data_IF_021413400943
#
_entry.id   IF_021413400943
#
_cell.length_a   1.000
_cell.length_b   1.000
_cell.length_c   1.000
_cell.angle_alpha   90.00
_cell.angle_beta   90.00
_cell.angle_gamma   90.00
#
_symmetry.space_group_name_H-M   'P 1'
#
loop_
_entity.id
_entity.type
_entity.pdbx_description
1 polymer ?
#
# COMPACT_ATOMS: atom_id res chain seq x y z
N UNK A 1 -28.40 -15.30 21.49
CA UNK A 1 -27.04 -15.80 21.94
C UNK A 1 -25.89 -14.84 21.21
N UNK A 2 -26.27 -13.01 20.92
CA UNK A 2 -25.32 -12.56 20.48
C UNK A 2 -24.62 -12.05 21.34
N UNK A 3 -24.49 -12.34 22.84
CA UNK A 3 -23.89 -11.53 24.20
C UNK A 3 -22.54 -12.53 24.13
N UNK A 4 -21.86 -13.59 23.60
CA UNK A 4 -20.81 -14.47 24.07
C UNK A 4 -19.44 -14.14 23.81
N UNK A 5 -19.78 -13.73 22.26
CA UNK A 5 -18.41 -13.63 21.60
C UNK A 5 -17.72 -12.27 21.43
N UNK A 6 -18.55 -10.71 21.20
CA UNK A 6 -17.95 -9.68 21.62
C UNK A 6 -17.71 -9.65 23.03
N UNK A 7 -18.03 -9.90 24.10
CA UNK A 7 -17.85 -10.03 25.16
C UNK A 7 -16.32 -10.88 25.61
N UNK A 8 -16.48 -11.94 24.83
CA UNK A 8 -14.97 -12.49 24.69
C UNK A 8 -13.62 -11.90 24.48
N UNK A 9 -14.16 -10.98 23.95
CA UNK A 9 -13.05 -9.43 23.09
C UNK A 9 -13.01 -8.56 24.11
N UNK A 10 -13.88 -8.05 24.56
CA UNK A 10 -14.18 -7.30 25.00
C UNK A 10 -13.67 -7.43 27.14
N UNK A 11 -13.90 -8.78 27.41
CA UNK A 11 -13.19 -9.28 28.85
C UNK A 11 -11.63 -8.68 28.60
N UNK A 12 -11.25 -8.96 27.34
CA UNK A 12 -9.54 -9.37 27.38
C UNK A 12 -8.70 -7.87 27.17
N UNK A 13 -9.26 -6.70 27.26
CA UNK A 13 -8.49 -5.77 26.99
C UNK A 13 -8.77 -4.61 28.34
N UNK A 14 -9.93 -4.91 29.38
CA UNK A 14 -10.40 -4.66 30.10
C UNK A 14 -8.96 -5.45 31.97
N UNK A 15 -8.48 -6.90 30.54
CA UNK A 15 -7.27 -7.28 31.87
C UNK A 15 -6.24 -7.01 31.10
N UNK A 16 -5.34 -6.17 30.25
CA UNK A 16 -3.70 -5.33 29.89
C UNK A 16 -3.45 -4.53 30.95
N UNK A 17 -4.30 -4.18 32.31
CA UNK A 17 -3.37 -3.74 33.03
C UNK A 17 -2.36 -4.48 34.05
N UNK A 18 -1.37 -4.38 33.75
CA UNK A 18 -0.38 -4.20 35.13
C UNK A 18 1.12 -4.16 34.69
N UNK A 19 1.44 -2.69 35.14
CA UNK A 19 3.12 -1.99 35.70
C UNK A 19 4.14 -2.62 35.35
N UNK A 20 4.57 -3.47 34.52
CA UNK A 20 6.17 -3.78 34.40
C UNK A 20 6.75 -3.00 32.90
N UNK A 21 5.94 -3.41 32.01
CA UNK A 21 6.44 -3.85 30.21
C UNK A 21 6.52 -2.36 29.29
N UNK A 22 6.49 -1.26 29.84
CA UNK A 22 6.91 0.13 29.28
C UNK A 22 8.20 0.16 28.45
N UNK A 23 9.63 0.04 29.64
CA UNK A 23 10.47 0.00 28.88
C UNK A 23 11.20 -1.09 28.21
N UNK A 24 10.73 -2.26 27.99
CA UNK A 24 10.98 -3.40 27.42
C UNK A 24 10.98 -3.13 25.90
N UNK A 25 9.70 -2.33 25.49
CA UNK A 25 9.28 -2.12 24.57
C UNK A 25 9.91 -0.60 23.76
N UNK A 26 10.23 0.18 24.38
CA UNK A 26 10.86 1.03 24.11
C UNK A 26 12.50 0.79 23.86
N UNK A 27 12.89 -0.24 24.23
CA UNK A 27 14.15 -0.81 24.17
C UNK A 27 14.45 -1.66 22.97
N UNK A 28 12.92 -2.52 23.04
CA UNK A 28 12.98 -3.16 21.55
C UNK A 28 12.52 -2.40 20.15
N UNK A 29 11.92 -1.32 20.43
CA UNK A 29 12.00 0.08 19.40
C UNK A 29 13.06 0.32 18.63
N UNK A 30 14.10 0.55 20.06
CA UNK A 30 14.88 1.52 19.99
C UNK A 30 16.10 0.50 19.21
N UNK A 31 16.07 -1.06 19.48
CA UNK A 31 16.82 -1.35 18.63
C UNK A 31 16.56 -1.73 17.33
N UNK A 32 15.53 -1.65 17.04
CA UNK A 32 14.97 -1.74 15.53
C UNK A 32 15.12 -0.40 14.43
N UNK A 33 15.06 0.67 15.17
CA UNK A 33 15.34 1.72 14.86
C UNK A 33 16.64 2.38 14.15
N UNK A 34 17.62 1.77 15.03
CA UNK A 34 19.11 1.90 15.14
C UNK A 34 19.26 3.45 15.48
N UNK A 35 20.57 3.49 16.41
CA UNK A 35 20.53 4.84 16.78
C UNK A 35 21.39 5.73 16.03
N UNK A 36 20.08 6.84 15.87
CA UNK A 36 20.91 8.11 14.78
C UNK A 36 20.36 8.99 16.18
N UNK A 37 20.59 9.06 17.57
CA UNK A 37 21.47 10.47 18.52
C UNK A 37 22.26 10.75 17.34
N UNK A 38 22.15 11.98 16.82
CA UNK A 38 23.07 12.62 16.75
C UNK A 38 22.43 14.30 16.44
N UNK A 39 22.08 14.69 17.68
CA UNK A 39 22.15 16.39 17.78
C UNK A 39 23.12 17.25 17.14
N UNK A 40 23.16 18.64 16.88
CA UNK A 40 23.72 19.69 16.23
C UNK A 40 22.43 20.58 16.30
N UNK A 41 22.29 21.77 17.58
CA UNK A 41 21.97 23.25 16.67
C UNK A 41 23.01 23.58 15.93
N UNK A 42 22.25 24.20 14.84
CA UNK A 42 22.72 24.95 13.96
C UNK A 42 22.01 26.26 13.61
N UNK A 43 22.57 27.33 14.77
CA UNK A 43 22.66 28.71 14.73
C UNK A 43 22.24 28.93 12.83
N UNK A 44 21.19 30.14 12.93
CA UNK A 44 21.19 31.09 11.95
C UNK A 44 22.38 31.88 11.86
N UNK A 45 22.75 32.17 10.81
CA UNK A 45 22.97 33.18 10.30
C UNK A 45 22.50 34.06 8.92
N UNK A 46 21.43 35.30 8.80
CA UNK A 46 21.50 36.47 7.70
C UNK A 46 22.97 36.48 7.35
N UNK A 47 22.50 36.82 5.55
CA UNK A 47 23.01 37.94 5.32
C UNK A 47 22.95 37.93 3.75
N UNK A 48 22.24 38.98 3.32
CA UNK A 48 22.45 39.56 2.11
C UNK A 48 21.96 39.43 0.53
N UNK A 49 20.90 39.89 0.22
CA UNK A 49 20.75 39.94 -1.53
C UNK A 49 22.03 40.85 -1.86
N UNK A 50 22.36 40.46 -3.35
CA UNK A 50 22.43 41.71 -4.49
C UNK A 50 22.42 41.38 -5.71
N UNK A 51 22.06 42.01 -6.62
CA UNK A 51 21.31 42.08 -8.12
C UNK A 51 22.47 42.14 -8.73
N UNK A 52 22.06 41.85 -10.22
CA UNK A 52 22.48 42.57 -11.28
C UNK A 52 24.01 41.56 -12.05
N UNK A 53 23.90 41.73 -13.66
CA UNK A 53 22.83 41.58 -15.00
C UNK A 53 23.80 41.60 -15.98
N UNK A 54 23.52 40.90 -17.26
CA UNK A 54 23.71 41.20 -18.36
C UNK A 54 24.32 39.59 -19.06
N UNK A 55 23.52 39.52 -19.88
CA UNK A 55 23.50 39.20 -21.76
C UNK A 55 24.23 38.48 -22.40
N UNK A 56 23.53 37.48 -23.20
CA UNK A 56 24.06 37.25 -24.48
C UNK A 56 24.82 36.06 -24.86
N UNK A 57 23.94 35.19 -25.15
CA UNK A 57 23.65 34.57 -27.15
C UNK A 57 23.19 32.91 -27.10
N UNK A 58 22.23 33.19 -27.71
CA UNK A 58 21.51 31.97 -28.66
C UNK A 58 22.21 32.01 -29.94
N UNK A 59 22.78 30.47 -30.16
CA UNK A 59 22.70 29.42 -31.31
C UNK A 59 22.45 28.37 -30.99
N UNK A 60 21.67 28.03 -31.24
CA UNK A 60 21.65 26.28 -32.41
C UNK A 60 21.97 25.22 -31.39
N UNK A 61 20.60 24.43 -32.03
CA UNK A 61 20.92 22.59 -32.16
C UNK A 61 21.15 21.92 -30.76
N UNK A 62 19.77 21.35 -30.68
CA UNK A 62 19.77 19.82 -30.22
C UNK A 62 20.96 19.43 -29.49
N UNK A 63 20.83 19.63 -28.27
CA UNK A 63 21.50 19.16 -27.06
C UNK A 63 20.06 18.13 -26.42
N UNK A 64 19.76 17.14 -27.04
CA UNK A 64 19.15 16.77 -26.29
C UNK A 64 19.34 16.23 -24.57
N UNK A 65 18.53 17.10 -23.95
CA UNK A 65 18.16 16.34 -22.28
C UNK A 65 19.11 15.81 -21.93
N UNK A 66 20.18 14.84 -21.83
CA UNK A 66 21.15 13.71 -21.40
C UNK A 66 21.61 14.14 -19.84
N UNK A 67 21.24 15.55 -19.48
CA UNK A 67 20.73 15.85 -17.86
C UNK A 67 19.96 14.93 -16.89
N UNK A 68 19.94 13.55 -17.19
CA UNK A 68 20.41 13.10 -16.09
C UNK A 68 20.23 13.44 -14.70
N UNK A 69 19.07 13.80 -13.83
CA UNK A 69 19.42 14.52 -12.79
C UNK A 69 19.57 13.42 -11.53
N UNK A 70 21.03 13.11 -11.36
CA UNK A 70 21.52 12.05 -10.67
C UNK A 70 21.23 12.24 -9.54
N UNK A 71 20.97 13.54 -9.03
CA UNK A 71 19.86 13.72 -7.70
C UNK A 71 18.63 13.29 -7.14
N UNK A 72 18.24 13.16 -8.38
CA UNK A 72 16.38 12.44 -8.44
C UNK A 72 16.77 11.47 -8.22
N UNK A 73 17.77 10.68 -8.99
CA UNK A 73 18.41 9.39 -9.31
C UNK A 73 18.77 8.61 -7.84
N UNK A 74 19.70 9.26 -7.46
CA UNK A 74 20.57 9.18 -6.08
C UNK A 74 19.16 9.27 -4.65
N UNK A 75 18.12 10.12 -4.85
CA UNK A 75 17.18 10.03 -3.83
C UNK A 75 16.43 8.91 -4.07
N UNK A 76 15.66 8.62 -5.25
CA UNK A 76 15.01 7.11 -5.23
C UNK A 76 15.92 5.65 -4.99
N UNK A 77 17.09 5.97 -4.93
CA UNK A 77 17.92 4.62 -4.75
C UNK A 77 18.44 5.01 -3.16
N UNK A 78 18.64 5.57 -2.61
CA UNK A 78 18.33 5.71 -1.16
C UNK A 78 16.79 5.76 -0.36
N UNK A 79 15.62 6.08 -1.19
CA UNK A 79 14.47 5.26 -0.72
C UNK A 79 14.49 4.39 -0.71
N UNK A 80 15.18 3.42 -2.04
CA UNK A 80 14.86 1.99 -2.37
C UNK A 80 15.75 1.10 -0.71
N UNK A 81 16.60 1.53 -0.40
CA UNK A 81 17.98 1.03 0.40
C UNK A 81 17.57 0.69 1.35
N UNK A 82 16.25 2.13 1.90
CA UNK A 82 15.87 2.26 3.57
C UNK A 82 14.44 1.42 3.84
N UNK A 83 13.64 1.10 2.90
CA UNK A 83 12.39 0.49 2.62
C UNK A 83 12.22 -1.06 2.35
N UNK A 84 11.76 -1.96 2.98
CA UNK A 84 11.64 -3.27 2.88
C UNK A 84 10.25 -3.10 1.63
N UNK A 85 9.66 -2.25 1.69
CA UNK A 85 8.17 -2.24 0.52
C UNK A 85 8.68 -1.85 -0.56
N UNK A 86 9.52 -1.14 -0.54
CA UNK A 86 10.25 0.25 -2.31
C UNK A 86 11.11 -1.45 -2.70
N UNK A 87 11.84 -2.26 -1.91
CA UNK A 87 12.78 -3.02 -2.45
C UNK A 87 12.14 -4.76 -2.73
N UNK A 88 10.92 -4.53 -2.44
CA UNK A 88 9.58 -6.10 -2.90
C UNK A 88 9.58 -5.49 -4.20
N UNK A 89 9.64 -4.19 -4.96
CA UNK A 89 8.83 -4.13 -6.43
C UNK A 89 10.22 -4.62 -6.82
N UNK A 90 11.15 -4.75 -7.05
CA UNK A 90 12.27 -5.38 -7.77
C UNK A 90 12.44 -4.21 -8.82
N UNK A 91 12.70 -2.95 -8.46
CA UNK A 91 12.74 -2.23 -9.85
C UNK A 91 13.82 -2.16 -10.79
N UNK A 92 13.77 -2.27 -12.15
CA UNK A 92 14.74 -2.41 -12.77
C UNK A 92 15.28 -1.06 -13.25
N UNK A 93 16.47 -0.59 -13.94
CA UNK A 93 17.07 0.65 -13.80
C UNK A 93 16.40 1.46 -14.83
N UNK A 94 15.57 1.11 -16.36
CA UNK A 94 14.95 1.54 -16.54
C UNK A 94 13.73 2.13 -16.22
N UNK A 95 13.12 1.31 -15.43
CA UNK A 95 11.58 1.52 -14.65
C UNK A 95 12.09 2.71 -13.82
N UNK A 96 13.07 2.81 -12.94
CA UNK A 96 13.76 4.12 -11.69
C UNK A 96 13.92 4.96 -13.34
N UNK A 97 13.73 5.34 -14.31
CA UNK A 97 14.20 6.23 -15.35
C UNK A 97 13.29 6.70 -15.19
N UNK A 98 11.73 5.75 -15.60
CA UNK A 98 10.80 5.83 -15.87
C UNK A 98 9.49 6.89 -14.69
N UNK A 99 9.90 6.33 -13.46
CA UNK A 99 9.32 6.98 -12.13
C UNK A 99 10.08 8.27 -12.36
N UNK A 100 11.95 8.60 -12.10
CA UNK A 100 12.41 9.64 -12.13
C UNK A 100 11.31 10.57 -13.39
N UNK A 101 11.00 10.23 -14.66
CA UNK A 101 10.44 11.55 -15.84
C UNK A 101 9.25 11.63 -14.88
N UNK A 102 8.28 10.72 -14.47
CA UNK A 102 7.29 11.05 -13.96
C UNK A 102 7.33 11.75 -13.04
N UNK A 103 8.12 11.80 -11.79
CA UNK A 103 8.11 12.80 -10.83
C UNK A 103 8.39 14.11 -11.50
N UNK A 104 9.03 14.22 -12.08
CA UNK A 104 9.97 15.03 -12.50
C UNK A 104 8.69 15.83 -13.40
N UNK A 105 7.99 15.15 -13.98
CA UNK A 105 6.76 15.99 -14.97
C UNK A 105 5.76 16.55 -13.93
N UNK A 106 5.31 15.56 -13.08
CA UNK A 106 4.60 15.72 -11.99
C UNK A 106 4.77 17.63 -11.23
N UNK A 107 6.26 17.35 -10.91
CA UNK A 107 6.57 18.52 -10.14
C UNK A 107 6.68 19.87 -10.86
N UNK A 108 7.34 19.86 -12.38
CA UNK A 108 7.08 20.79 -13.29
C UNK A 108 5.63 21.47 -13.97
N UNK A 109 5.09 20.19 -14.32
CA UNK A 109 3.77 20.77 -14.68
C UNK A 109 2.11 20.46 -13.91
N UNK A 110 2.78 19.57 -13.36
CA UNK A 110 1.20 19.24 -12.09
C UNK A 110 0.53 17.67 -12.78
N UNK A 111 1.31 17.44 -13.72
CA UNK A 111 0.49 16.51 -14.60
C UNK A 111 0.72 15.10 -13.54
N UNK A 112 -0.45 14.38 -12.99
CA UNK A 112 -0.37 13.11 -12.93
C UNK A 112 -0.34 11.69 -13.59
N UNK A 113 -1.42 12.02 -14.48
CA UNK A 113 -1.83 10.76 -15.42
C UNK A 113 -1.34 11.16 -16.88
N UNK A 114 -0.77 10.25 -17.26
CA UNK A 114 -0.16 10.36 -18.20
C UNK A 114 -0.93 9.17 -19.58
N UNK A 115 -1.02 9.29 -20.72
CA UNK A 115 -1.56 8.07 -21.91
C UNK A 115 -0.23 7.32 -21.63
N UNK A 116 -0.77 6.18 -23.15
CA UNK A 116 0.29 5.17 -22.98
C UNK A 116 1.41 5.35 -23.63
N UNK A 117 1.30 6.22 -24.37
CA UNK A 117 2.39 6.84 -25.49
C UNK A 117 3.42 7.83 -24.76
N UNK A 118 2.64 8.35 -23.92
CA UNK A 118 4.02 9.25 -22.97
C UNK A 118 4.84 8.51 -21.64
N UNK A 119 3.76 7.20 -21.63
CA UNK A 119 4.75 6.32 -20.64
C UNK A 119 6.16 5.54 -21.54
N UNK A 120 5.64 5.43 -22.63
CA UNK A 120 6.54 4.94 -23.78
C UNK A 120 7.55 5.39 -24.06
N UNK A 121 7.49 7.23 -24.23
CA UNK A 121 8.27 7.76 -24.40
C UNK A 121 9.37 7.80 -23.25
N UNK A 122 8.53 7.64 -22.22
CA UNK A 122 8.99 8.09 -20.57
C UNK A 122 10.59 6.58 -20.69
N UNK A 123 9.86 5.38 -20.94
CA UNK A 123 11.16 4.50 -20.61
C UNK A 123 12.00 4.21 -21.56
N UNK A 124 13.16 4.01 -21.15
CA UNK A 124 14.34 3.84 -22.05
C UNK A 124 14.20 2.50 -22.72
N UNK A 125 14.30 2.33 -24.00
CA UNK A 125 15.03 1.52 -24.57
C UNK A 125 13.71 0.35 -25.21
N UNK A 126 12.55 1.37 -25.04
CA UNK A 126 11.03 -0.01 -25.04
C UNK A 126 11.54 0.11 -26.73
N UNK A 127 10.38 -0.96 -27.51
CA UNK A 127 10.94 -1.56 -28.97
C UNK A 127 9.66 -0.68 -29.37
N UNK A 128 9.69 -0.03 -30.65
CA UNK A 128 8.53 0.28 -31.68
C UNK A 128 7.75 -0.65 -32.21
N UNK A 129 7.53 -1.49 -31.01
CA UNK A 129 6.84 -2.59 -31.57
C UNK A 129 5.36 -2.70 -30.65
N UNK A 130 4.29 -2.71 -31.11
CA UNK A 130 2.74 -2.09 -30.63
C UNK A 130 2.32 -3.40 -29.07
N UNK A 131 2.54 -4.42 -29.73
CA UNK A 131 2.34 -5.84 -28.57
C UNK A 131 3.45 -6.19 -27.58
N UNK A 132 4.76 -5.29 -27.86
CA UNK A 132 6.04 -5.15 -26.70
C UNK A 132 5.51 -3.67 -25.95
N UNK A 133 5.32 -3.25 -26.54
CA UNK A 133 4.63 -1.88 -25.68
C UNK A 133 3.77 -2.09 -24.81
N UNK A 134 2.71 -3.04 -25.29
CA UNK A 134 1.46 -3.52 -24.13
C UNK A 134 1.73 -4.51 -23.31
N UNK A 135 2.24 -5.43 -23.51
CA UNK A 135 2.94 -6.02 -22.74
C UNK A 135 3.59 -5.24 -21.50
N UNK A 136 4.41 -4.56 -21.94
CA UNK A 136 5.63 -3.52 -20.97
C UNK A 136 4.47 -3.26 -20.12
N UNK A 137 3.90 -2.19 -20.63
CA UNK A 137 2.30 -1.74 -19.50
C UNK A 137 1.62 -2.64 -18.73
N UNK A 138 1.43 -3.60 -19.05
CA UNK A 138 0.41 -4.40 -18.12
C UNK A 138 1.48 -4.88 -17.93
N UNK A 139 2.57 -5.75 -17.49
CA UNK A 139 3.33 -5.54 -16.60
C UNK A 139 3.88 -4.91 -15.81
N UNK A 140 3.88 -3.34 -15.78
CA UNK A 140 3.83 -2.66 -15.11
C UNK A 140 2.78 -2.23 -13.80
N UNK A 141 1.92 -2.18 -14.59
CA UNK A 141 0.26 -2.52 -13.84
C UNK A 141 0.01 -3.83 -12.83
N UNK A 142 0.34 -4.68 -13.23
CA UNK A 142 0.49 -6.48 -13.12
C UNK A 142 1.32 -6.35 -11.47
N UNK A 143 2.33 -5.72 -11.64
CA UNK A 143 3.85 -5.13 -10.64
C UNK A 143 3.34 -3.83 -9.91
N UNK A 144 2.26 -3.57 -9.95
CA UNK A 144 1.72 -2.28 -9.04
C UNK A 144 2.91 -1.31 -9.44
N UNK A 145 3.16 -1.02 -10.05
CA UNK A 145 4.58 0.62 -10.39
C UNK A 145 3.27 1.35 -10.91
N UNK A 146 2.67 0.96 -11.74
CA UNK A 146 1.54 2.01 -12.13
C UNK A 146 0.06 1.65 -12.17
N UNK A 147 -0.94 2.72 -11.85
CA UNK A 147 -2.01 2.71 -11.66
C UNK A 147 -3.17 2.74 -12.31
N UNK A 148 -4.58 2.85 -13.07
CA UNK A 148 -5.06 3.15 -13.56
C UNK A 148 -6.36 4.20 -12.83
N UNK A 149 -6.43 5.36 -13.09
CA UNK A 149 -7.66 5.68 -11.94
C UNK A 149 -9.16 5.26 -12.43
N UNK A 150 -9.26 4.51 -13.66
CA UNK A 150 -10.46 3.96 -14.37
C UNK A 150 -10.34 2.88 -14.75
N UNK A 151 -10.45 1.93 -14.40
CA UNK A 151 -11.13 0.64 -14.46
C UNK A 151 -12.50 -0.13 -14.90
N UNK A 152 -13.58 1.00 -14.81
CA UNK A 152 -15.19 0.27 -14.94
C UNK A 152 -14.94 -0.82 -15.91
N UNK A 153 -15.48 -2.31 -15.28
CA UNK A 153 -15.55 -3.13 -16.13
C UNK A 153 -14.87 -3.78 -17.25
N UNK A 154 -13.57 -3.26 -17.67
CA UNK A 154 -12.58 -3.81 -17.88
C UNK A 154 -11.67 -4.55 -17.71
N UNK A 155 -10.76 -5.63 -18.33
CA UNK A 155 -9.80 -6.15 -18.37
C UNK A 155 -9.04 -5.90 -19.09
N UNK A 156 -8.13 -4.93 -18.40
CA UNK A 156 -7.05 -4.46 -19.22
C UNK A 156 -5.92 -5.49 -19.81
N UNK A 157 -6.29 -6.72 -19.06
CA UNK A 157 -4.81 -8.00 -19.67
C UNK A 157 -5.58 -8.05 -21.39
N UNK A 158 -6.59 -8.05 -21.40
CA UNK A 158 -7.15 -8.15 -22.87
C UNK A 158 -7.69 -7.49 -23.64
N UNK A 159 -7.81 -6.27 -23.47
CA UNK A 159 -8.71 -5.08 -23.81
C UNK A 159 -7.34 -3.70 -24.04
N UNK A 160 -6.88 -4.06 -25.15
CA UNK A 160 -6.36 -3.07 -25.89
C UNK A 160 -6.74 -1.24 -25.71
N UNK A 161 -7.96 -1.39 -26.10
CA UNK A 161 -9.14 0.22 -26.31
C UNK A 161 -9.09 0.41 -24.94
N UNK A 162 -9.26 -0.64 -24.17
CA UNK A 162 -9.60 0.32 -22.38
C UNK A 162 -8.65 0.36 -21.96
N UNK A 163 -6.92 -0.21 -22.25
CA UNK A 163 -5.68 0.22 -21.75
C UNK A 163 -5.16 1.72 -22.34
N UNK A 164 -5.28 1.87 -23.58
CA UNK A 164 -4.78 2.73 -24.31
C UNK A 164 -5.90 4.42 -24.40
N UNK A 165 -7.11 3.85 -24.02
CA UNK A 165 -8.09 4.69 -23.64
C UNK A 165 -8.40 5.45 -22.19
N UNK A 166 -6.99 4.89 -21.32
CA UNK A 166 -7.18 5.50 -19.88
C UNK A 166 -6.23 6.40 -19.28
N UNK A 167 -6.31 6.81 -18.88
CA UNK A 167 -4.68 7.47 -17.80
C UNK A 167 -3.83 6.51 -17.05
N UNK A 168 -2.85 6.75 -17.35
CA UNK A 168 -1.63 5.85 -16.22
C UNK A 168 -1.21 6.77 -15.35
N UNK A 169 -1.11 6.58 -13.80
CA UNK A 169 -0.14 7.28 -12.92
C UNK A 169 0.75 6.33 -12.16
N UNK A 170 1.92 6.76 -11.50
CA UNK A 170 2.71 5.84 -10.40
C UNK A 170 1.37 5.65 -9.19
N UNK A 171 1.45 4.36 -8.87
CA UNK A 171 0.63 3.86 -7.84
C UNK A 171 0.87 4.72 -6.79
N UNK A 172 -0.62 4.87 -6.45
CA UNK A 172 -0.53 5.55 -4.82
C UNK A 172 0.46 5.29 -3.93
N UNK A 173 0.83 3.88 -3.60
CA UNK A 173 1.73 3.44 -2.47
C UNK A 173 2.70 3.72 -3.20
N UNK A 174 3.70 3.27 -4.02
CA UNK A 174 4.67 4.01 -4.58
C UNK A 174 5.05 5.23 -4.98
N UNK A 175 4.29 6.08 -4.80
CA UNK A 175 4.49 7.53 -4.89
C UNK A 175 4.43 7.95 -2.83
N UNK A 176 3.61 7.30 -2.48
CA UNK A 176 3.89 7.52 -0.94
C UNK A 176 5.78 7.10 -0.69
N UNK A 177 5.87 6.46 -0.96
CA UNK A 177 6.89 5.70 -0.60
C UNK A 177 8.25 6.63 -0.93
N UNK A 178 8.14 6.86 -2.39
CA UNK A 178 9.37 8.04 -2.85
C UNK A 178 9.20 9.33 -2.07
N UNK A 179 8.44 9.91 -1.19
CA UNK A 179 7.89 10.85 -0.52
C UNK A 179 8.28 10.49 0.23
N UNK A 180 8.73 9.48 0.77
CA UNK A 180 9.41 8.83 2.59
C UNK A 180 8.03 8.59 3.81
N UNK A 181 6.69 8.45 2.93
CA UNK A 181 5.73 7.88 3.74
C UNK A 181 5.80 6.52 3.59
N UNK A 182 5.76 5.77 4.54
CA UNK A 182 6.41 4.47 4.66
C UNK A 182 4.89 3.59 5.56
N UNK A 183 3.41 3.19 5.27
CA UNK A 183 2.59 2.86 5.59
C UNK A 183 2.56 1.92 6.83
N UNK A 184 3.72 0.94 6.51
CA UNK A 184 4.01 0.20 7.93
C UNK A 184 4.68 0.79 9.12
N UNK A 185 5.15 1.79 8.74
CA UNK A 185 5.91 2.44 10.08
C UNK A 185 5.14 3.67 10.62
N UNK A 186 3.97 4.03 9.55
CA UNK A 186 3.48 5.14 10.11
C UNK A 186 2.06 4.06 11.08
N UNK A 187 1.21 2.63 10.08
CA UNK A 187 0.57 2.03 10.50
C UNK A 187 0.88 1.40 11.92
N UNK A 188 2.19 1.09 12.20
CA UNK A 188 2.25 0.73 13.93
C UNK A 188 2.72 1.71 14.64
N UNK A 189 3.27 2.89 14.22
CA UNK A 189 3.05 4.01 14.94
C UNK A 189 1.75 4.68 15.48
N UNK A 190 0.99 4.36 14.71
CA UNK A 190 -0.56 4.52 14.97
C UNK A 190 -1.59 3.34 15.70
N UNK A 191 -0.70 2.31 15.64
CA UNK A 191 -1.16 1.12 16.45
C UNK A 191 -0.97 1.40 17.95
N UNK A 192 0.24 1.19 17.64
CA UNK A 192 1.25 1.44 19.32
C UNK A 192 0.92 2.86 20.49
N UNK A 193 0.45 3.49 19.29
CA UNK A 193 -0.47 4.83 20.61
C UNK A 193 -1.49 4.82 21.07
N UNK A 194 -2.36 3.81 20.36
CA UNK A 194 -3.48 3.39 20.49
C UNK A 194 -3.51 2.46 21.53
N UNK A 195 -2.73 1.20 21.28
CA UNK A 195 -2.31 0.46 22.38
C UNK A 195 -2.37 1.08 24.24
N UNK A 196 -1.70 2.09 23.64
CA UNK A 196 -1.12 3.07 25.56
C UNK A 196 -2.75 3.39 25.86
N UNK A 197 -3.94 3.49 25.47
CA UNK A 197 -4.86 3.88 25.39
C UNK A 197 -5.78 2.41 26.26
N UNK A 198 -6.50 2.09 27.38
CA UNK A 198 -7.44 1.46 27.71
C UNK A 198 -8.35 0.80 26.41
N UNK A 199 -9.15 1.67 26.27
CA UNK A 199 -10.30 1.35 24.77
C UNK A 199 -10.54 1.80 24.09
N UNK A 200 -9.08 1.60 23.65
CA UNK A 200 -8.95 2.22 22.02
C UNK A 200 -8.04 0.98 20.95
N UNK A 201 -7.80 -0.48 21.67
CA UNK A 201 -7.29 -1.22 21.19
C UNK A 201 -7.96 -1.42 19.76
N UNK A 202 -9.18 -1.38 19.57
CA UNK A 202 -10.05 -1.71 18.39
C UNK A 202 -9.96 -0.50 17.34
N UNK A 203 -9.90 0.82 17.78
CA UNK A 203 -9.82 1.90 17.10
C UNK A 203 -8.48 1.80 16.36
N UNK A 204 -6.96 1.19 17.10
CA UNK A 204 -5.91 1.06 17.14
C UNK A 204 -5.42 0.27 15.95
N UNK A 205 -6.53 -0.87 15.91
CA UNK A 205 -6.29 -1.91 14.58
C UNK A 205 -6.86 -1.08 13.45
N UNK A 206 -7.91 -0.39 13.78
CA UNK A 206 -8.66 0.04 12.09
C UNK A 206 -7.74 1.17 12.31
N UNK A 207 -7.17 1.76 12.66
CA UNK A 207 -6.34 3.03 12.16
C UNK A 207 -5.31 2.43 12.05
N UNK A 208 -4.66 1.22 12.16
CA UNK A 208 -3.35 0.88 11.33
C UNK A 208 -3.71 0.69 10.34
N UNK A 209 -5.38 -0.15 9.81
CA UNK A 209 -5.34 -0.66 8.09
C UNK A 209 -6.20 0.60 7.51
N UNK A 210 -6.55 1.34 8.39
CA UNK A 210 -7.01 2.92 7.54
C UNK A 210 -5.62 3.70 7.05
N UNK A 211 -4.47 3.29 7.39
CA UNK A 211 -3.24 4.30 7.19
C UNK A 211 -2.75 3.44 5.64
N UNK A 212 -2.85 2.29 5.69
CA UNK A 212 -2.77 0.96 4.26
C UNK A 212 -3.90 2.19 3.30
N UNK A 213 -4.98 2.52 3.44
CA UNK A 213 -6.15 2.97 2.23
C UNK A 213 -5.82 4.47 2.03
N UNK A 214 -5.21 5.23 3.44
CA UNK A 214 -4.59 6.62 3.26
C UNK A 214 -3.31 6.77 2.18
N UNK A 215 -2.25 5.69 2.41
CA UNK A 215 -0.88 5.49 1.44
C UNK A 215 -1.15 5.06 -0.07
N UNK A 216 -2.93 4.17 0.04
CA UNK A 216 -3.14 3.31 -1.36
C UNK A 216 -4.20 3.78 -1.34
N UNK A 217 -4.64 4.60 -1.96
CA UNK A 217 -5.82 5.34 -2.72
C UNK A 217 -6.90 4.38 -3.46
N UNK A 218 -5.81 3.80 -4.00
CA UNK A 218 -6.05 2.74 -5.39
C UNK A 218 -7.47 1.91 -4.70
N UNK A 219 -7.32 1.27 -3.08
CA UNK A 219 -7.41 0.16 -2.53
C UNK A 219 -9.03 0.49 -2.19
N UNK A 220 -9.25 1.86 -2.57
CA UNK A 220 -10.97 2.09 -1.76
C UNK A 220 -11.62 1.66 -2.35
N UNK A 221 -11.51 1.46 -4.43
CA UNK A 221 -12.12 0.98 -5.21
C UNK A 221 -13.02 -0.12 -5.15
N UNK A 222 -13.87 -0.16 -5.76
CA UNK A 222 -15.18 -1.18 -5.65
C UNK A 222 -14.76 -2.38 -6.69
N UNK A 223 -13.76 -3.64 -6.53
CA UNK A 223 -13.56 -4.09 -7.47
C UNK A 223 -14.62 -5.44 -7.63
N UNK A 224 -15.98 -4.96 -7.40
CA UNK A 224 -17.01 -5.99 -7.97
C UNK A 224 -17.16 -6.33 -9.50
N UNK A 225 -16.67 -5.31 -10.19
CA UNK A 225 -16.83 -5.45 -11.69
C UNK A 225 -15.62 -5.64 -12.11
N UNK A 226 -14.07 -5.14 -11.62
CA UNK A 226 -12.88 -5.41 -12.11
C UNK A 226 -12.28 -6.88 -11.65
N UNK A 227 -12.00 -7.70 -13.37
CA UNK A 227 -11.63 -9.03 -13.35
C UNK A 227 -10.51 -8.88 -13.58
N UNK A 228 -9.30 -8.06 -13.75
CA UNK A 228 -8.21 -8.39 -13.31
C UNK A 228 -7.34 -7.57 -11.98
N UNK A 229 -7.77 -6.60 -11.51
CA UNK A 229 -6.38 -5.63 -10.30
C UNK A 229 -6.57 -7.38 -9.29
N UNK A 230 -5.26 -7.18 -9.07
CA UNK A 230 -4.66 -7.62 -7.74
C UNK A 230 -3.47 -6.91 -6.90
N UNK A 231 -3.78 -7.02 -5.64
CA UNK A 231 -2.71 -5.92 -4.81
C UNK A 231 -2.15 -6.99 -3.99
N UNK A 232 -2.41 -7.77 -4.04
CA UNK A 232 -2.09 -8.57 -2.75
C UNK A 232 -0.56 -8.94 -2.86
N UNK A 233 0.38 -8.35 -3.69
CA UNK A 233 1.95 -8.48 -3.69
C UNK A 233 2.43 -7.47 -2.43
N UNK A 234 1.84 -6.16 -2.55
CA UNK A 234 2.70 -5.28 -1.99
C UNK A 234 1.54 -5.04 -0.26
N UNK A 235 -0.06 -5.57 -0.52
CA UNK A 235 -1.04 -5.28 0.82
C UNK A 235 -0.80 -6.42 1.55
N UNK A 236 -0.39 -7.58 1.06
CA UNK A 236 0.12 -8.94 1.79
C UNK A 236 1.19 -8.61 2.46
N UNK A 237 2.24 -7.55 2.14
CA UNK A 237 3.41 -7.74 3.03
C UNK A 237 3.12 -6.36 4.22
N UNK A 238 2.28 -5.37 3.71
CA UNK A 238 2.02 -4.86 5.13
C UNK A 238 1.30 -5.14 6.23
N UNK A 239 0.13 -6.23 5.67
CA UNK A 239 -0.56 -7.24 6.43
C UNK A 239 0.11 -8.18 7.38
N UNK A 240 1.38 -8.73 6.63
CA UNK A 240 2.26 -9.48 7.26
C UNK A 240 2.39 -8.56 8.64
N UNK A 241 3.23 -7.84 8.14
CA UNK A 241 3.78 -6.64 9.28
C UNK A 241 2.51 -6.77 10.42
N UNK A 242 1.61 -5.91 10.30
CA UNK A 242 0.89 -5.74 10.89
C UNK A 242 -0.15 -6.86 11.87
N UNK A 243 -0.39 -7.99 11.13
CA UNK A 243 -0.83 -9.12 11.72
C UNK A 243 1.27 -9.75 12.97
N UNK A 244 1.82 -9.50 12.48
CA UNK A 244 3.40 -9.60 13.49
C UNK A 244 3.31 -9.00 14.37
N UNK A 245 2.79 -7.35 14.22
CA UNK A 245 2.79 -6.30 15.44
C UNK A 245 1.53 -6.76 16.67
N UNK A 246 0.36 -7.05 15.87
CA UNK A 246 -0.99 -7.74 16.67
C UNK A 246 -0.57 -9.16 17.35
N UNK A 247 0.37 -10.26 16.68
CA UNK A 247 0.01 -11.02 17.35
C UNK A 247 1.46 -10.99 18.23
N UNK A 248 2.27 -10.32 18.56
CA UNK A 248 3.67 -9.78 18.98
C UNK A 248 2.95 -8.58 20.21
N UNK A 249 2.13 -8.01 20.04
CA UNK A 249 1.77 -7.42 21.39
C UNK A 249 1.51 -7.57 22.40
N UNK A 250 1.41 -6.88 23.57
CA UNK A 250 1.18 -7.25 25.24
C UNK A 250 -0.40 -6.89 24.86
N UNK A 251 -1.24 -7.76 25.13
CA UNK A 251 -2.39 -8.42 24.37
C UNK A 251 -2.96 -8.79 23.08
N UNK A 252 -1.61 -9.73 23.11
CA UNK A 252 -2.56 -10.69 21.44
C UNK A 252 -3.03 -12.23 22.34
N UNK A 253 -2.27 -12.72 23.38
CA UNK A 253 -3.45 -13.82 23.61
C UNK A 253 -4.77 -14.19 23.46
N UNK A 254 -5.77 -13.57 23.84
CA UNK A 254 -7.26 -13.62 23.06
C UNK A 254 -7.29 -13.65 21.40
N UNK A 255 -6.44 -12.49 20.55
CA UNK A 255 -6.32 -12.94 19.44
C UNK A 255 -5.28 -14.18 18.69
N UNK A 256 -4.64 -14.75 19.64
CA UNK A 256 -4.12 -15.73 19.33
C UNK A 256 -4.60 -17.01 19.78
N UNK A 257 -5.56 -16.72 20.73
CA UNK A 257 -6.47 -17.66 21.32
C UNK A 257 -8.11 -17.97 20.12
N UNK A 258 -8.33 -16.88 19.62
CA UNK A 258 -9.71 -16.75 18.72
C UNK A 258 -8.95 -17.52 17.51
N UNK A 259 -7.81 -17.03 17.00
CA UNK A 259 -7.18 -17.48 16.12
C UNK A 259 -6.78 -18.97 15.96
N UNK A 260 -6.24 -19.46 17.09
CA UNK A 260 -6.07 -20.95 17.06
C UNK A 260 -7.47 -22.02 17.53
N UNK A 261 -7.98 -21.58 18.11
CA UNK A 261 -9.55 -21.84 18.28
C UNK A 261 -10.49 -22.14 16.92
N UNK A 262 -10.36 -20.99 15.92
CA UNK A 262 -11.26 -21.63 14.88
C UNK A 262 -9.99 -21.46 13.54
N UNK A 263 -8.93 -22.04 13.82
CA UNK A 263 -7.96 -22.51 12.68
C UNK A 263 -7.95 -21.20 11.45
N UNK A 264 -7.73 -20.05 12.12
CA UNK A 264 -7.79 -18.84 11.29
C UNK A 264 -6.14 -18.88 10.38
N UNK A 265 -5.77 -19.12 9.65
CA UNK A 265 -4.58 -19.11 8.74
C UNK A 265 -4.57 -17.21 8.50
N UNK A 266 -3.40 -17.02 7.96
CA UNK A 266 -2.82 -15.30 7.90
C UNK A 266 -4.15 -15.07 6.90
N UNK A 267 -4.53 -15.68 5.53
CA UNK A 267 -5.29 -15.41 4.78
C UNK A 267 -6.61 -15.11 5.59
N UNK A 268 -6.91 -16.03 6.88
CA UNK A 268 -8.34 -15.42 6.84
C UNK A 268 -8.14 -14.42 8.42
N UNK A 269 -7.03 -14.56 8.67
CA UNK A 269 -6.91 -13.45 9.63
C UNK A 269 -7.29 -11.94 9.02
N UNK A 270 -6.47 -11.83 7.60
CA UNK A 270 -6.28 -10.63 6.77
C UNK A 270 -7.92 -10.30 6.05
N UNK A 271 -8.72 -11.29 6.09
CA UNK A 271 -9.93 -10.97 6.04
C UNK A 271 -11.20 -10.48 6.48
N UNK A 272 -10.50 -11.67 8.32
CA UNK A 272 -11.43 -10.70 8.73
C UNK A 272 -11.08 -9.10 9.60
N UNK A 273 -10.11 -8.81 9.94
CA UNK A 273 -9.33 -7.53 9.80
C UNK A 273 -10.04 -6.50 8.98
N UNK A 274 -10.24 -7.09 7.66
CA UNK A 274 -10.41 -5.98 6.17
C UNK A 274 -11.88 -6.38 6.38
N UNK A 275 -12.50 -7.21 6.82
CA UNK A 275 -13.91 -7.19 7.13
C UNK A 275 -14.28 -6.13 8.14
N UNK A 276 -13.95 -5.83 9.20
CA UNK A 276 -14.27 -5.33 10.15
C UNK A 276 -13.83 -3.92 10.03
N UNK A 277 -12.66 -3.76 9.22
CA UNK A 277 -12.47 -2.56 8.56
C UNK A 277 -13.48 -1.79 7.83
N UNK A 278 -13.94 -2.48 6.87
CA UNK A 278 -15.26 -1.93 6.03
C UNK A 278 -16.51 -1.58 6.70
N UNK A 279 -17.02 -2.63 7.68
CA UNK A 279 -17.98 -3.00 8.35
C UNK A 279 -17.95 -1.36 9.02
N UNK A 280 -17.08 -1.39 9.56
CA UNK A 280 -16.88 -0.36 10.61
C UNK A 280 -16.80 1.35 10.07
N UNK A 281 -16.04 1.41 8.90
CA UNK A 281 -15.34 2.80 8.55
C UNK A 281 -16.01 3.25 7.37
N UNK A 282 -16.85 2.17 6.04
CA UNK A 282 -17.17 2.18 5.01
C UNK A 282 -18.58 2.60 4.76
N UNK A 283 -19.30 2.09 5.93
CA UNK A 283 -20.70 1.57 6.32
C UNK A 283 -21.44 0.44 4.76
N UNK A 284 -20.31 -0.14 4.19
CA UNK A 284 -20.61 -0.68 3.30
C UNK A 284 -20.11 -2.11 3.55
N UNK A 285 -21.39 -3.09 3.02
CA UNK A 285 -20.25 -4.45 2.64
C UNK A 285 -18.90 -4.89 2.08
N UNK A 286 -18.40 -5.15 2.23
CA UNK A 286 -17.29 -5.44 1.50
C UNK A 286 -17.56 -6.79 0.69
N UNK A 287 -17.43 -6.56 -0.96
CA UNK A 287 -17.47 -8.19 -1.67
C UNK A 287 -16.87 -9.01 -1.37
N UNK A 288 -17.09 -10.02 -1.70
CA UNK A 288 -16.09 -11.57 -1.90
C UNK A 288 -14.87 -11.33 -2.94
N UNK A 289 -15.20 -10.08 -4.34
CA UNK A 289 -14.71 -10.29 -5.08
C UNK A 289 -13.31 -8.85 -4.80
N UNK A 290 -13.79 -7.82 -3.95
CA UNK A 290 -12.83 -6.63 -3.13
C UNK A 290 -11.93 -7.59 -2.34
N UNK A 291 -12.36 -8.45 -1.83
CA UNK A 291 -11.04 -8.93 -0.95
C UNK A 291 -10.05 -9.96 -1.45
N UNK A 292 -10.86 -10.29 -2.52
CA UNK A 292 -9.92 -11.58 -3.30
C UNK A 292 -8.85 -10.64 -3.90
N UNK A 293 -9.35 -9.45 -4.98
CA UNK A 293 -8.57 -8.30 -5.47
C UNK A 293 -7.21 -7.90 -4.87
N UNK A 294 -7.89 -7.63 -2.95
CA UNK A 294 -6.86 -6.68 -2.12
C UNK A 294 -5.73 -8.02 -1.76
N UNK A 295 -6.15 -9.14 -1.66
CA UNK A 295 -5.18 -10.44 -0.97
C UNK A 295 -4.52 -11.44 -2.11
N UNK A 296 -5.39 -11.00 -3.36
CA UNK A 296 -4.63 -12.34 -4.63
C UNK A 296 -3.18 -11.29 -5.21
N UNK A 297 -2.26 -12.03 -5.23
CA UNK A 297 -0.95 -11.57 -6.39
C UNK A 297 -0.89 -11.64 -7.85
N UNK A 298 -1.85 -12.22 -7.84
CA UNK A 298 -2.44 -12.71 -9.64
C UNK A 298 -4.13 -13.28 -9.81
N UNK A 299 -4.20 -12.95 -10.94
CA UNK A 299 -5.87 -13.46 -11.26
C UNK A 299 -6.09 -14.85 -11.00
N UNK A 300 -5.20 -15.85 -11.11
CA UNK A 300 -5.87 -17.13 -10.91
C UNK A 300 -5.90 -17.42 -9.25
N UNK A 301 -5.07 -16.48 -8.21
CA UNK A 301 -4.81 -17.10 -6.82
C UNK A 301 -6.24 -15.94 -6.83
N UNK A 302 -6.56 -15.18 -6.91
CA UNK A 302 -8.14 -13.95 -7.23
C UNK A 302 -9.18 -14.86 -7.09
N UNK A 303 -9.03 -15.93 -8.68
CA UNK A 303 -10.18 -16.68 -8.60
C UNK A 303 -10.66 -17.56 -7.60
N UNK A 304 -9.38 -18.00 -7.00
CA UNK A 304 -9.45 -19.34 -6.06
C UNK A 304 -10.23 -18.67 -4.50
N UNK A 305 -9.57 -17.26 -4.42
CA UNK A 305 -10.16 -16.83 -2.99
C UNK A 305 -11.56 -16.27 -3.12
N UNK A 306 -12.29 -15.89 -4.83
CA UNK A 306 -13.56 -15.83 -4.90
C UNK A 306 -14.05 -17.15 -4.21
N UNK A 307 -14.13 -18.41 -4.44
CA UNK A 307 -14.23 -19.32 -4.63
C UNK A 307 -14.33 -20.00 -2.93
N UNK A 308 -13.46 -19.80 -2.48
CA UNK A 308 -12.84 -19.52 -0.90
C UNK A 308 -13.89 -18.91 -0.48
N UNK A 309 -14.09 -17.57 -0.74
CA UNK A 309 -14.51 -16.41 0.15
C UNK A 309 -16.12 -16.64 -0.07
N UNK A 310 -16.68 -17.29 -1.11
CA UNK A 310 -18.08 -17.61 -1.73
C UNK A 310 -18.61 -19.07 -0.87
N UNK A 311 -18.30 -19.73 -1.53
CA UNK A 311 -18.27 -20.98 -1.05
C UNK A 311 -17.98 -22.14 0.08
N UNK A 312 -16.80 -21.80 0.51
CA UNK A 312 -16.16 -22.24 1.43
C UNK A 312 -15.69 -21.25 2.75
N UNK A 313 -16.29 -20.62 2.95
CA UNK A 313 -16.55 -19.68 3.89
C UNK A 313 -15.80 -19.97 5.31
N UNK A 314 -14.86 -19.96 5.55
CA UNK A 314 -14.46 -20.36 7.05
C UNK A 314 -15.19 -19.23 8.63
N UNK A 315 -14.89 -17.94 8.12
CA UNK A 315 -15.41 -16.77 8.84
C UNK A 315 -17.02 -17.25 9.14
N UNK A 316 -17.56 -17.36 7.88
CA UNK A 316 -19.45 -17.76 8.08
C UNK A 316 -19.37 -18.90 9.13
N UNK A 317 -18.74 -19.95 8.43
CA UNK A 317 -18.75 -21.57 9.34
C UNK A 317 -18.66 -21.49 10.45
N UNK A 318 -17.80 -20.48 11.05
CA UNK A 318 -17.99 -20.25 12.30
C UNK A 318 -17.78 -19.68 13.41
N UNK A 319 -19.18 -18.66 12.38
CA UNK A 319 -20.17 -17.37 13.12
C UNK A 319 -19.13 -16.83 13.55
N UNK A 320 -17.93 -16.49 12.89
CA UNK A 320 -17.25 -15.10 13.21
C UNK A 320 -17.88 -13.76 12.42
N UNK A 321 -18.30 -14.08 11.18
CA UNK A 321 -18.91 -13.05 10.90
C UNK A 321 -20.29 -13.27 10.10
N UNK A 322 -21.72 -12.34 10.27
CA UNK A 322 -22.28 -12.86 9.27
C UNK A 322 -23.01 -13.95 7.99
N UNK A 323 -24.05 -14.53 7.46
CA UNK A 323 -24.00 -14.89 6.61
C UNK A 323 -24.35 -13.81 5.52
N UNK A 324 -25.02 -12.75 5.76
CA UNK A 324 -24.90 -11.97 4.68
C UNK A 324 -23.70 -11.14 3.74
N UNK A 325 -22.31 -11.52 4.19
CA UNK A 325 -21.34 -11.58 3.53
C UNK A 325 -21.89 -12.11 2.02
N UNK A 326 -22.17 -11.62 1.55
CA UNK A 326 -22.89 -11.98 -0.35
C UNK A 326 -22.56 -13.18 -0.25
N UNK A 327 -23.19 -14.27 -0.08
CA UNK A 327 -23.54 -15.79 -0.98
C UNK A 327 -24.32 -15.28 -1.86
N UNK A 328 -23.41 -15.05 -2.90
CA UNK A 328 -24.08 -14.97 -3.91
C UNK A 328 -25.14 -15.78 -4.88
N UNK A 329 -26.42 -15.07 -4.88
CA UNK A 329 -27.43 -15.99 -5.65
C UNK A 329 -26.76 -15.90 -6.52
N UNK A 330 -26.68 -17.26 -7.65
CA UNK A 330 -25.96 -17.92 -8.74
C UNK A 330 -26.88 -17.17 -9.91
#
# INVERSE_FOLDING_TARGET
MEVIVMKSILRYLEQLQVTEDQKKVESYIHSLLGDDECGDEINVPEMRREQQDCSRNETGENQQSNFYNEDSMNALLRAISKSQLLASYRLQPNELILIAKICQKTKVHGVQDFNVSEICEMLPGIQDNLDKQYATIVDLIDREILSTPHLQGADYHYDLRALYGTGLKLNGLLWNLILGKDPIKEGLKAFSKGLAKPDSAMDSVLKMIGVLFLHYPELADDFSSSTGACYGRTVNLIFDAYLQALSSSNGAARWKELCKKHKLNTFWQKCLLLIDYYNRETANQVSPATLASLLAKNPRQRKNYIDKLGKDNLLCAKGLIEPHFPVFAV
#
